data_IF_254469892753
#
_entry.id   IF_254469892753
#
_cell.length_a   1.000
_cell.length_b   1.000
_cell.length_c   1.000
_cell.angle_alpha   90.00
_cell.angle_beta   90.00
_cell.angle_gamma   90.00
#
_symmetry.space_group_name_H-M   'P 1'
#
loop_
_entity.id
_entity.type
_entity.pdbx_description
1 polymer ?
#
# COMPACT_ATOMS: atom_id res chain seq x y z
N UNK A 1 27.06 -105.44 14.05
CA UNK A 1 25.65 -105.58 13.51
C UNK A 1 25.23 -104.64 12.82
N UNK A 2 24.42 -105.23 11.96
CA UNK A 2 24.07 -104.38 10.64
C UNK A 2 22.52 -104.61 10.37
N UNK A 3 21.90 -103.32 10.74
CA UNK A 3 20.55 -102.77 10.51
C UNK A 3 20.20 -101.22 10.45
N UNK A 4 20.61 -100.80 9.35
CA UNK A 4 19.89 -99.36 9.05
C UNK A 4 19.29 -99.14 7.94
N UNK A 5 19.05 -100.53 6.96
CA UNK A 5 18.16 -100.32 5.73
C UNK A 5 16.90 -100.01 5.68
N UNK A 6 16.23 -100.86 6.86
CA UNK A 6 14.63 -100.68 7.24
C UNK A 6 14.15 -99.44 6.89
N UNK A 7 14.64 -98.76 7.94
CA UNK A 7 13.98 -97.40 8.42
C UNK A 7 14.27 -96.42 7.03
N UNK A 8 15.13 -96.52 6.70
CA UNK A 8 15.15 -95.08 5.38
C UNK A 8 14.24 -95.91 4.19
N UNK A 9 14.11 -97.20 4.12
CA UNK A 9 13.06 -97.24 2.48
C UNK A 9 11.44 -97.00 2.93
N UNK A 10 11.22 -97.06 5.11
CA UNK A 10 9.87 -96.96 5.14
C UNK A 10 9.38 -95.70 4.99
N UNK A 11 10.66 -94.47 5.20
CA UNK A 11 10.47 -92.97 4.96
C UNK A 11 10.06 -92.57 3.89
N UNK A 12 10.77 -93.22 2.64
CA UNK A 12 10.78 -93.15 1.52
C UNK A 12 9.74 -93.61 0.74
N UNK A 13 8.99 -94.81 1.13
CA UNK A 13 7.29 -95.12 0.99
C UNK A 13 6.18 -94.20 1.36
N UNK A 14 6.58 -93.80 2.85
CA UNK A 14 5.61 -92.20 3.73
C UNK A 14 5.78 -90.99 2.54
N UNK A 15 7.23 -90.87 1.89
CA UNK A 15 7.44 -89.79 1.66
C UNK A 15 6.75 -89.62 -0.29
N UNK A 16 6.63 -90.92 -0.74
CA UNK A 16 5.86 -91.02 -1.91
C UNK A 16 4.45 -91.09 -1.66
N UNK A 17 3.89 -91.69 -0.70
CA UNK A 17 1.95 -92.00 -0.50
C UNK A 17 1.43 -90.61 0.01
N UNK A 18 2.78 -89.80 0.87
CA UNK A 18 2.51 -88.54 0.89
C UNK A 18 2.02 -87.11 -0.17
N UNK A 19 3.04 -87.65 -0.80
CA UNK A 19 3.03 -86.72 -2.10
C UNK A 19 2.10 -87.46 -3.25
N UNK A 20 1.55 -88.36 -3.60
CA UNK A 20 0.31 -88.92 -3.68
C UNK A 20 -1.05 -88.67 -3.36
N UNK A 21 -1.08 -87.71 -2.20
CA UNK A 21 -2.26 -87.29 -1.66
C UNK A 21 -3.00 -88.75 -0.90
N UNK A 22 -2.51 -89.47 -0.99
CA UNK A 22 -3.03 -90.74 0.36
C UNK A 22 -4.26 -90.59 1.71
N UNK A 23 -4.75 -90.99 1.79
CA UNK A 23 -5.48 -90.68 3.12
C UNK A 23 -4.60 -90.89 4.66
N UNK A 24 -4.32 -90.27 5.62
CA UNK A 24 -3.92 -91.02 6.69
C UNK A 24 -3.73 -92.46 7.14
N UNK A 25 -5.35 -92.28 7.18
CA UNK A 25 -5.67 -94.05 7.44
C UNK A 25 -5.08 -94.97 6.72
N UNK A 26 -4.76 -94.83 5.28
CA UNK A 26 -4.22 -95.83 4.20
C UNK A 26 -2.95 -95.58 4.34
N UNK A 27 -1.64 -94.60 4.64
CA UNK A 27 -1.01 -94.97 4.71
C UNK A 27 -0.45 -95.41 6.31
N UNK A 28 -1.40 -95.09 7.57
CA UNK A 28 -1.06 -95.85 8.92
C UNK A 28 -1.62 -97.77 8.75
N UNK A 29 -2.06 -97.96 7.69
CA UNK A 29 -2.53 -99.45 7.51
C UNK A 29 -1.28 -100.01 6.37
N UNK A 30 -0.63 -98.61 5.84
CA UNK A 30 0.41 -99.63 4.98
C UNK A 30 1.27 -99.98 5.57
N UNK A 31 1.62 -98.91 7.01
CA UNK A 31 2.96 -99.03 7.50
C UNK A 31 2.51 -100.15 8.67
N UNK A 32 1.44 -100.28 9.47
CA UNK A 32 0.84 -101.44 10.15
C UNK A 32 1.20 -102.81 9.48
N UNK A 33 1.14 -102.63 8.50
CA UNK A 33 0.98 -104.46 6.95
C UNK A 33 3.19 -104.27 6.94
N UNK A 34 4.00 -103.09 7.20
CA UNK A 34 4.88 -103.14 6.90
C UNK A 34 5.98 -103.67 8.25
N UNK A 35 5.28 -104.11 9.24
CA UNK A 35 5.18 -104.48 10.46
C UNK A 35 6.02 -103.36 11.75
N UNK A 36 5.08 -102.02 11.25
CA UNK A 36 5.52 -100.83 12.87
C UNK A 36 4.67 -100.84 13.53
N UNK A 37 4.83 -100.20 14.65
CA UNK A 37 4.28 -100.39 15.64
C UNK A 37 3.40 -99.21 15.30
N UNK A 38 1.76 -98.85 15.80
CA UNK A 38 1.11 -98.09 15.80
C UNK A 38 1.67 -96.59 15.96
N UNK A 39 1.87 -96.51 17.58
CA UNK A 39 2.63 -95.02 17.48
C UNK A 39 3.96 -94.53 17.22
N UNK A 40 4.70 -95.33 16.71
CA UNK A 40 6.00 -95.41 15.60
C UNK A 40 5.74 -95.20 14.03
N UNK A 41 4.64 -95.37 13.78
CA UNK A 41 4.13 -94.77 12.25
C UNK A 41 3.22 -93.62 12.46
N UNK A 42 3.00 -93.46 13.24
CA UNK A 42 2.30 -91.65 13.44
C UNK A 42 3.05 -90.93 13.45
N UNK A 43 4.57 -91.03 14.28
CA UNK A 43 5.76 -90.26 14.19
C UNK A 43 6.61 -90.24 13.26
N UNK A 44 6.43 -91.29 12.18
CA UNK A 44 7.21 -91.36 10.64
C UNK A 44 6.29 -90.60 10.18
N UNK A 45 5.30 -90.41 9.83
CA UNK A 45 3.76 -89.58 9.00
C UNK A 45 3.94 -88.61 8.99
N UNK A 46 3.94 -87.76 11.01
CA UNK A 46 4.55 -86.29 10.59
C UNK A 46 5.91 -86.40 10.49
N UNK A 47 6.86 -87.09 10.74
CA UNK A 47 8.36 -86.73 10.50
C UNK A 47 8.21 -86.39 8.33
N UNK A 48 7.96 -87.76 7.91
CA UNK A 48 7.71 -87.51 6.81
C UNK A 48 6.95 -86.30 6.52
N UNK A 49 5.47 -85.99 6.40
CA UNK A 49 4.51 -84.68 6.46
C UNK A 49 5.45 -83.14 6.52
N UNK A 50 6.24 -82.94 7.44
CA UNK A 50 6.97 -82.27 8.03
C UNK A 50 8.35 -82.15 6.94
N UNK A 51 9.14 -82.72 6.63
CA UNK A 51 9.74 -82.91 5.55
C UNK A 51 9.73 -82.33 3.92
N UNK A 52 8.64 -83.04 3.65
CA UNK A 52 7.59 -82.56 2.80
C UNK A 52 7.41 -81.27 2.85
N UNK A 53 6.46 -80.43 3.79
CA UNK A 53 6.18 -79.02 3.80
C UNK A 53 7.41 -78.56 3.56
N UNK A 54 8.35 -78.76 4.14
CA UNK A 54 9.42 -78.00 4.19
C UNK A 54 9.83 -77.54 2.77
N UNK A 55 10.10 -78.58 2.04
CA UNK A 55 10.73 -78.86 0.39
C UNK A 55 9.61 -78.21 -0.03
N UNK A 56 8.17 -78.16 0.11
CA UNK A 56 7.48 -77.56 -0.59
C UNK A 56 7.68 -75.82 -0.52
N UNK A 57 7.95 -75.73 0.98
CA UNK A 57 7.98 -74.44 0.76
C UNK A 57 8.95 -73.63 0.52
N UNK A 58 10.32 -74.67 0.74
CA UNK A 58 11.90 -74.04 -0.22
C UNK A 58 11.44 -73.90 -1.91
N UNK A 59 10.07 -74.50 -2.58
CA UNK A 59 10.55 -74.67 -3.80
C UNK A 59 9.38 -73.43 -4.18
N UNK A 60 8.09 -73.27 -3.48
CA UNK A 60 7.30 -72.21 -3.33
C UNK A 60 8.23 -70.71 -3.10
N UNK A 61 9.28 -70.65 -1.68
CA UNK A 61 10.21 -69.08 -2.36
C UNK A 61 10.73 -69.29 -3.07
N UNK A 62 11.40 -70.07 -3.84
CA UNK A 62 12.29 -70.14 -4.88
C UNK A 62 11.38 -69.29 -6.28
N UNK A 63 9.74 -69.82 -6.63
CA UNK A 63 9.29 -69.14 -7.53
C UNK A 63 8.58 -67.81 -7.10
N UNK A 64 8.16 -68.01 -5.91
CA UNK A 64 8.00 -66.31 -5.37
C UNK A 64 8.92 -65.59 -5.69
N UNK A 65 10.16 -65.91 -5.05
CA UNK A 65 11.53 -65.13 -5.61
C UNK A 65 11.70 -64.84 -7.17
N UNK A 66 11.91 -65.56 -7.86
CA UNK A 66 12.25 -65.74 -8.97
C UNK A 66 11.01 -64.73 -9.70
N UNK A 67 9.69 -64.90 -9.06
CA UNK A 67 8.50 -64.12 -9.52
C UNK A 67 8.81 -62.71 -9.65
N UNK A 68 8.88 -62.31 -8.48
CA UNK A 68 9.24 -61.06 -8.00
C UNK A 68 10.09 -60.69 -8.24
N UNK A 69 11.58 -61.18 -8.61
CA UNK A 69 12.67 -60.62 -9.14
C UNK A 69 12.60 -60.06 -11.00
N UNK A 70 11.94 -60.76 -11.56
CA UNK A 70 10.92 -60.55 -13.03
C UNK A 70 10.10 -59.67 -13.18
N UNK A 71 9.42 -59.25 -11.72
CA UNK A 71 7.94 -58.53 -11.75
C UNK A 71 8.78 -56.74 -11.37
N UNK A 72 9.56 -57.07 -10.30
CA UNK A 72 9.93 -55.74 -9.76
C UNK A 72 10.33 -55.05 -11.39
N UNK A 73 11.10 -54.98 -12.08
CA UNK A 73 11.89 -53.97 -13.27
C UNK A 73 10.41 -53.44 -13.79
N UNK A 74 9.36 -54.50 -13.76
CA UNK A 74 7.93 -54.25 -14.70
C UNK A 74 7.59 -52.65 -13.71
N UNK A 75 7.79 -53.47 -12.28
CA UNK A 75 6.70 -52.49 -11.68
C UNK A 75 7.29 -51.21 -11.26
N UNK A 76 8.69 -50.75 -11.16
CA UNK A 76 9.68 -49.71 -10.62
C UNK A 76 9.20 -49.11 -12.23
N UNK A 77 9.45 -49.31 -13.34
CA UNK A 77 8.94 -48.24 -15.01
C UNK A 77 7.80 -48.17 -15.09
N UNK A 78 6.91 -49.29 -14.72
CA UNK A 78 5.03 -47.82 -14.53
C UNK A 78 5.26 -47.38 -13.33
N UNK A 79 5.62 -47.11 -11.86
CA UNK A 79 6.07 -46.17 -10.99
C UNK A 79 6.40 -44.70 -11.46
N UNK A 80 7.73 -45.23 -12.35
CA UNK A 80 8.37 -44.21 -13.06
C UNK A 80 7.71 -43.77 -14.06
N UNK A 81 7.05 -44.06 -14.89
CA UNK A 81 6.40 -43.15 -15.92
C UNK A 81 4.94 -42.69 -15.16
N UNK A 82 4.33 -43.17 -14.25
CA UNK A 82 3.09 -42.66 -13.69
C UNK A 82 3.67 -41.33 -12.99
N UNK A 83 5.02 -41.40 -12.12
CA UNK A 83 5.54 -40.47 -11.50
C UNK A 83 6.00 -39.26 -12.15
N UNK A 84 6.36 -39.55 -13.49
CA UNK A 84 6.63 -38.53 -14.95
C UNK A 84 5.70 -37.76 -15.40
N UNK A 85 4.03 -39.19 -15.51
CA UNK A 85 2.87 -38.12 -15.80
C UNK A 85 2.48 -37.07 -14.92
N UNK A 86 2.51 -37.65 -13.56
CA UNK A 86 1.59 -37.15 -12.78
C UNK A 86 2.64 -35.68 -12.33
N UNK A 87 3.82 -35.50 -12.10
CA UNK A 87 4.80 -34.32 -12.96
C UNK A 87 4.21 -33.50 -14.04
N UNK A 88 4.04 -33.67 -14.90
CA UNK A 88 3.97 -33.10 -16.50
C UNK A 88 2.83 -32.67 -16.14
N UNK A 89 1.43 -33.27 -15.41
CA UNK A 89 -0.06 -32.51 -15.51
C UNK A 89 0.47 -31.37 -14.34
N UNK A 90 0.89 -31.79 -13.11
CA UNK A 90 1.15 -30.77 -12.12
C UNK A 90 1.67 -29.35 -12.17
N UNK A 91 2.96 -30.13 -13.36
CA UNK A 91 3.55 -28.94 -14.13
C UNK A 91 2.78 -27.76 -15.05
N UNK A 92 2.00 -28.81 -15.91
CA UNK A 92 0.95 -27.71 -16.87
C UNK A 92 0.39 -26.73 -15.29
N UNK A 93 -1.09 -27.68 -14.96
CA UNK A 93 -1.58 -26.69 -13.86
C UNK A 93 -0.99 -26.02 -13.21
N UNK A 94 0.00 -26.13 -12.77
CA UNK A 94 0.77 -24.72 -11.77
C UNK A 94 0.89 -23.70 -12.81
N UNK A 95 1.99 -23.78 -14.51
CA UNK A 95 2.20 -23.10 -15.45
C UNK A 95 0.63 -22.14 -15.36
N UNK A 96 -0.56 -23.14 -15.62
CA UNK A 96 -1.64 -22.82 -16.33
C UNK A 96 -2.47 -21.44 -15.08
N UNK A 97 -2.22 -22.30 -13.92
CA UNK A 97 -2.67 -20.96 -12.79
C UNK A 97 -1.66 -19.65 -12.69
N UNK A 98 -0.63 -19.89 -12.96
CA UNK A 98 0.66 -19.10 -12.92
C UNK A 98 -0.08 -17.62 -14.18
N UNK A 99 -0.12 -18.17 -14.90
CA UNK A 99 -0.48 -17.49 -16.36
C UNK A 99 -1.44 -16.63 -16.04
N UNK A 100 -3.10 -17.26 -15.14
CA UNK A 100 -3.90 -17.13 -15.43
C UNK A 100 -4.41 -15.67 -14.47
N UNK A 101 -3.11 -15.77 -13.20
CA UNK A 101 -2.36 -15.07 -11.92
C UNK A 101 -1.94 -13.53 -12.87
N UNK A 102 -1.03 -13.81 -13.69
CA UNK A 102 -0.54 -12.93 -14.57
C UNK A 102 -1.42 -11.81 -15.30
N UNK A 103 -2.23 -12.64 -16.27
CA UNK A 103 -3.42 -11.85 -16.97
C UNK A 103 -3.77 -11.57 -16.37
N UNK A 104 -4.29 -11.93 -15.17
CA UNK A 104 -4.96 -10.98 -13.81
C UNK A 104 -4.56 -9.45 -13.32
N UNK A 105 -3.50 -9.96 -12.91
CA UNK A 105 -2.36 -8.65 -12.56
C UNK A 105 -2.32 -7.89 -13.59
N UNK A 106 -1.85 -8.31 -14.70
CA UNK A 106 -1.68 -7.09 -15.77
C UNK A 106 -3.29 -6.32 -16.26
N UNK A 107 -4.45 -7.05 -16.15
CA UNK A 107 -5.55 -6.36 -16.01
C UNK A 107 -6.05 -5.20 -14.91
N UNK A 108 -5.76 -5.76 -13.89
CA UNK A 108 -5.76 -4.69 -12.61
C UNK A 108 -4.77 -3.82 -12.75
N UNK A 109 -3.25 -3.75 -13.14
CA UNK A 109 -2.30 -2.92 -13.19
C UNK A 109 -3.21 -2.12 -14.18
N UNK A 110 -3.59 -2.16 -15.80
CA UNK A 110 -3.82 -1.91 -16.64
C UNK A 110 -5.37 -0.39 -16.06
N UNK A 111 -6.19 -1.24 -15.54
CA UNK A 111 -7.01 -0.78 -14.56
C UNK A 111 -6.79 0.33 -13.73
N UNK A 112 -6.09 0.09 -12.66
CA UNK A 112 -5.16 0.64 -12.31
C UNK A 112 -4.54 2.43 -12.64
N UNK A 113 -3.91 2.06 -13.93
CA UNK A 113 -3.27 2.97 -14.58
C UNK A 113 -3.97 4.28 -15.01
N UNK A 114 -5.61 3.29 -15.92
CA UNK A 114 -6.48 4.47 -16.13
C UNK A 114 -6.89 5.46 -15.16
N UNK A 115 -7.31 4.52 -14.14
CA UNK A 115 -7.82 5.55 -12.94
C UNK A 115 -7.31 6.48 -12.27
N UNK A 116 -5.73 6.11 -12.66
CA UNK A 116 -4.84 7.39 -12.26
C UNK A 116 -4.45 8.42 -12.95
N UNK A 117 -4.37 7.80 -14.53
CA UNK A 117 -4.34 8.98 -15.44
C UNK A 117 -5.76 9.83 -15.61
N UNK A 118 -7.00 9.55 -15.08
CA UNK A 118 -8.43 9.73 -15.00
C UNK A 118 -8.22 11.43 -13.95
N UNK A 119 -7.48 10.75 -12.68
CA UNK A 119 -7.05 11.40 -11.39
C UNK A 119 -6.35 12.41 -11.75
N UNK A 120 -5.05 12.19 -12.30
CA UNK A 120 -4.08 13.23 -13.03
C UNK A 120 -5.00 14.09 -13.85
N UNK A 121 -5.60 13.46 -15.29
CA UNK A 121 -6.31 14.64 -15.68
C UNK A 121 -7.16 15.48 -14.68
N UNK A 122 -8.34 15.23 -13.94
CA UNK A 122 -8.87 15.19 -12.98
C UNK A 122 -8.16 17.18 -12.14
N UNK A 123 -6.84 16.32 -11.43
CA UNK A 123 -5.96 17.74 -11.34
C UNK A 123 -5.03 18.39 -11.40
N UNK A 124 -4.87 18.22 -12.95
CA UNK A 124 -4.73 18.85 -13.77
C UNK A 124 -5.54 20.15 -14.18
N UNK A 125 -6.82 19.84 -14.24
CA UNK A 125 -8.03 20.45 -14.73
C UNK A 125 -8.47 21.74 -13.66
N UNK A 126 -8.51 20.95 -12.06
CA UNK A 126 -8.47 22.03 -11.37
C UNK A 126 -7.33 23.01 -11.13
N UNK A 127 -6.11 22.43 -11.33
CA UNK A 127 -5.24 23.45 -10.73
C UNK A 127 -5.34 24.31 -11.77
N UNK A 128 -5.43 24.18 -13.04
CA UNK A 128 -5.79 25.01 -14.40
C UNK A 128 -6.88 26.40 -13.98
N UNK A 129 -8.16 25.45 -13.63
CA UNK A 129 -8.90 26.04 -12.82
C UNK A 129 -8.86 27.72 -11.83
N UNK A 130 -8.14 26.62 -10.69
CA UNK A 130 -7.35 27.50 -9.71
C UNK A 130 -6.32 28.67 -10.11
N UNK A 131 -5.59 28.36 -10.78
CA UNK A 131 -4.56 29.21 -11.58
C UNK A 131 -5.34 30.72 -12.16
N UNK A 132 -6.56 30.19 -12.99
CA UNK A 132 -7.68 31.33 -13.71
C UNK A 132 -8.12 31.82 -12.37
N UNK A 133 -8.57 31.24 -11.59
CA UNK A 133 -9.28 32.01 -10.43
C UNK A 133 -7.83 32.86 -9.21
N UNK A 134 -6.75 32.59 -9.30
CA UNK A 134 -5.84 33.10 -8.33
C UNK A 134 -5.79 34.91 -9.54
N UNK A 135 -5.22 34.12 -11.01
CA UNK A 135 -5.23 35.36 -11.75
C UNK A 135 -5.86 36.58 -11.42
N UNK A 136 -7.57 35.94 -12.00
CA UNK A 136 -8.80 37.13 -11.65
C UNK A 136 -8.79 37.85 -10.27
N UNK A 137 -8.56 36.96 -9.29
CA UNK A 137 -8.65 37.74 -7.66
C UNK A 137 -7.53 38.54 -7.66
N UNK A 138 -5.83 38.19 -8.44
CA UNK A 138 -5.14 39.47 -8.56
C UNK A 138 -4.97 40.59 -9.29
N UNK A 139 -6.17 40.56 -10.45
CA UNK A 139 -6.87 41.37 -11.08
C UNK A 139 -7.62 42.30 -10.04
N UNK A 140 -8.22 41.51 -9.51
CA UNK A 140 -9.33 42.42 -8.64
C UNK A 140 -8.64 43.23 -7.54
N UNK A 141 -7.72 42.65 -6.53
CA UNK A 141 -6.98 43.06 -5.95
C UNK A 141 -6.06 44.32 -6.52
N UNK A 142 -5.45 44.44 -7.75
CA UNK A 142 -5.02 45.24 -8.79
C UNK A 142 -5.88 46.46 -8.15
N UNK A 143 -7.17 46.54 -9.05
CA UNK A 143 -8.30 47.12 -9.13
C UNK A 143 -8.15 47.61 -8.18
N UNK A 144 -8.48 47.19 -7.42
CA UNK A 144 -8.64 48.01 -5.39
C UNK A 144 -7.83 48.26 -5.08
N UNK A 145 -6.32 48.07 -5.02
CA UNK A 145 -4.96 48.82 -4.66
C UNK A 145 -5.21 49.97 -5.48
N UNK A 146 -5.35 50.01 -6.63
CA UNK A 146 -5.37 51.48 -7.60
C UNK A 146 -6.54 52.51 -7.01
N UNK A 147 -7.69 51.57 -6.68
CA UNK A 147 -8.65 53.01 -6.02
C UNK A 147 -8.28 53.35 -4.39
N UNK A 148 -7.79 52.20 -4.07
CA UNK A 148 -7.06 52.98 -2.46
C UNK A 148 -6.29 54.12 -2.87
N UNK A 149 -5.19 53.87 -4.10
CA UNK A 149 -4.06 54.58 -4.25
C UNK A 149 -5.03 56.22 -4.90
N UNK A 150 -6.00 55.82 -5.18
CA UNK A 150 -6.40 56.99 -5.50
C UNK A 150 -7.21 58.31 -4.90
N UNK A 151 -7.98 57.08 -4.11
CA UNK A 151 -8.93 57.27 -2.68
C UNK A 151 -8.04 57.87 -1.39
N UNK A 152 -6.99 57.49 -1.14
CA UNK A 152 -5.81 58.18 -0.56
C UNK A 152 -4.96 59.66 -1.48
N UNK A 153 -4.68 59.41 -2.38
CA UNK A 153 -4.88 60.59 -3.25
C UNK A 153 -5.35 61.92 -2.97
N UNK A 154 -6.70 61.61 -3.65
CA UNK A 154 -7.98 62.45 -2.91
C UNK A 154 -8.48 62.98 -1.69
N UNK A 155 -7.89 61.74 -0.81
CA UNK A 155 -7.80 62.59 0.45
C UNK A 155 -6.79 63.35 1.15
N UNK A 156 -5.79 63.33 0.80
CA UNK A 156 -4.32 64.15 0.75
C UNK A 156 -4.69 65.45 0.00
N UNK A 157 -5.12 65.44 -1.26
CA UNK A 157 -5.71 66.72 -1.67
C UNK A 157 -6.74 67.20 -0.93
N UNK A 158 -8.08 66.76 -0.87
CA UNK A 158 -9.21 67.23 -0.21
C UNK A 158 -8.45 67.45 1.70
N UNK A 159 -8.04 67.01 2.01
CA UNK A 159 -7.39 66.90 3.25
C UNK A 159 -6.38 68.47 3.93
N UNK A 160 -5.66 68.74 2.45
CA UNK A 160 -4.37 69.76 3.25
C UNK A 160 -4.77 70.98 2.40
N UNK A 161 -6.47 70.88 1.36
CA UNK A 161 -7.14 71.98 0.80
C UNK A 161 -7.83 72.64 1.48
N UNK A 162 -8.76 71.74 2.36
CA UNK A 162 -9.85 72.36 3.24
C UNK A 162 -9.37 72.56 4.41
N UNK A 163 -8.42 72.39 5.25
CA UNK A 163 -7.49 72.73 6.74
C UNK A 163 -7.05 74.28 6.00
N UNK A 164 -6.45 74.06 5.31
CA UNK A 164 -5.24 75.28 5.05
C UNK A 164 -6.93 76.58 4.58
N UNK A 165 -7.94 76.10 3.99
CA UNK A 165 -8.43 77.40 3.92
C UNK A 165 -9.34 77.53 4.95
N UNK A 166 -9.60 77.02 5.72
CA UNK A 166 -10.04 77.42 7.00
C UNK A 166 -9.03 78.38 8.00
N UNK A 167 -7.86 77.85 7.70
CA UNK A 167 -6.56 78.73 8.52
C UNK A 167 -6.61 79.69 7.79
N UNK A 168 -6.13 80.47 6.87
CA UNK A 168 -5.95 81.36 5.68
C UNK A 168 -7.80 82.12 5.54
N UNK A 169 -8.57 81.91 5.78
CA UNK A 169 -9.56 82.54 6.28
C UNK A 169 -10.21 83.13 7.27
N UNK A 170 -9.35 82.20 8.40
CA UNK A 170 -9.77 83.11 10.15
C UNK A 170 -8.24 83.96 10.13
N UNK A 171 -7.10 83.48 9.65
CA UNK A 171 -6.18 84.99 9.54
C UNK A 171 -6.27 85.81 8.87
N UNK A 172 -6.95 85.87 7.69
CA UNK A 172 -7.69 86.96 6.98
C UNK A 172 -8.38 87.77 7.95
N UNK A 173 -9.44 87.28 8.36
CA UNK A 173 -10.22 88.10 9.17
C UNK A 173 -9.63 88.37 10.47
N UNK A 174 -8.81 88.00 11.42
CA UNK A 174 -7.94 88.70 12.45
C UNK A 174 -7.34 89.62 11.96
N UNK A 175 -6.14 89.75 10.61
CA UNK A 175 -5.53 90.48 9.97
C UNK A 175 -6.26 91.71 9.88
N UNK A 176 -7.74 91.67 9.28
CA UNK A 176 -8.68 92.72 9.03
C UNK A 176 -9.33 93.36 10.02
N UNK A 177 -9.22 92.39 11.38
CA UNK A 177 -9.92 93.11 12.56
C UNK A 177 -8.75 93.85 13.03
N UNK A 178 -7.16 93.58 12.94
CA UNK A 178 -6.41 95.03 13.47
C UNK A 178 -6.30 95.95 12.71
N UNK A 179 -6.48 95.96 11.38
CA UNK A 179 -6.46 97.33 10.56
C UNK A 179 -7.38 98.03 10.94
N UNK A 180 -8.97 97.49 11.04
CA UNK A 180 -10.29 98.07 12.11
C UNK A 180 -9.84 98.49 13.29
N UNK A 181 -9.40 98.18 13.97
CA UNK A 181 -8.82 98.70 15.41
C UNK A 181 -7.81 99.98 14.97
N UNK A 182 -6.56 99.60 14.33
CA UNK A 182 -5.68 100.44 13.90
C UNK A 182 -6.63 101.78 13.39
N UNK A 183 -7.48 101.50 12.69
CA UNK A 183 -8.09 102.52 11.95
C UNK A 183 -8.76 103.39 13.36
N UNK A 184 -9.33 102.97 14.08
CA UNK A 184 -10.15 103.25 15.00
C UNK A 184 -9.24 104.04 16.36
N UNK A 185 -8.10 103.44 16.42
CA UNK A 185 -7.18 104.51 17.28
C UNK A 185 -6.96 105.36 16.38
N UNK A 186 -6.58 105.59 15.11
CA UNK A 186 -5.82 106.65 14.40
C UNK A 186 -6.97 107.72 14.42
N UNK A 187 -8.52 107.72 13.93
CA UNK A 187 -9.66 107.99 13.65
C UNK A 187 -10.58 108.89 15.49
N UNK A 188 -10.08 107.96 16.51
CA UNK A 188 -10.24 108.22 18.05
C UNK A 188 -8.71 109.45 18.22
N UNK A 189 -8.34 109.08 18.08
CA UNK A 189 -6.46 110.18 18.34
C UNK A 189 -6.56 111.19 17.65
N UNK A 190 -7.21 110.90 16.28
CA UNK A 190 -7.07 112.49 15.72
C UNK A 190 -7.50 113.40 16.17
N UNK A 191 -8.46 113.87 17.19
CA UNK A 191 -8.83 114.68 17.71
C UNK A 191 -8.56 115.09 19.05
N UNK A 192 -7.33 114.67 19.38
CA UNK A 192 -5.83 114.73 20.72
C UNK A 192 -4.76 115.22 20.55
N UNK A 193 -3.88 115.58 21.25
CA UNK A 193 -2.65 115.58 20.98
C UNK A 193 -1.66 114.45 20.86
N UNK A 194 -1.30 113.85 19.94
CA UNK A 194 -0.82 113.00 19.08
C UNK A 194 0.40 112.55 20.33
N UNK A 195 0.19 111.70 21.07
CA UNK A 195 1.89 111.17 22.52
C UNK A 195 2.41 110.75 21.38
N UNK A 196 3.90 110.45 21.34
CA UNK A 196 5.09 109.19 20.74
C UNK A 196 4.35 107.77 20.84
N UNK A 197 4.23 108.06 21.93
CA UNK A 197 3.47 106.31 22.49
C UNK A 197 2.45 105.86 21.94
N UNK A 198 1.41 106.76 21.32
CA UNK A 198 0.03 106.23 20.49
C UNK A 198 0.47 105.93 18.93
N UNK A 199 1.35 106.74 18.46
CA UNK A 199 1.83 106.53 17.59
C UNK A 199 2.79 105.33 17.06
N UNK A 200 3.49 105.06 18.00
CA UNK A 200 4.56 103.37 18.43
C UNK A 200 3.56 102.45 18.18
N UNK A 201 1.86 102.73 18.64
CA UNK A 201 1.06 101.62 18.68
C UNK A 201 0.44 101.18 18.02
N UNK A 202 0.08 102.09 17.16
CA UNK A 202 -0.49 102.20 15.58
C UNK A 202 0.59 101.58 14.56
N UNK A 203 1.59 101.53 14.63
CA UNK A 203 2.78 101.19 13.75
C UNK A 203 2.93 99.80 13.77
N UNK A 204 2.82 99.25 15.22
CA UNK A 204 3.03 98.25 15.59
C UNK A 204 2.07 97.13 15.25
N UNK A 205 0.60 97.68 15.62
CA UNK A 205 -0.48 96.83 15.72
C UNK A 205 -0.86 96.91 13.81
N UNK A 206 -0.35 98.24 12.91
CA UNK A 206 -0.24 97.56 11.91
C UNK A 206 0.66 96.97 10.66
N UNK A 207 1.88 96.27 11.58
CA UNK A 207 2.34 95.28 11.38
C UNK A 207 2.28 94.18 11.81
N UNK A 208 1.32 94.49 12.81
CA UNK A 208 0.59 92.49 13.15
C UNK A 208 -0.16 92.54 11.73
N UNK A 209 -0.88 93.27 11.89
CA UNK A 209 -1.96 93.34 10.56
C UNK A 209 -1.32 92.88 9.32
N UNK A 210 -0.37 93.23 8.92
CA UNK A 210 0.19 92.90 7.67
C UNK A 210 1.15 91.50 7.71
N UNK A 211 1.51 91.29 9.13
CA UNK A 211 2.61 89.82 8.71
C UNK A 211 1.41 89.27 8.87
N UNK A 212 0.18 89.03 9.84
CA UNK A 212 -1.10 88.33 9.71
C UNK A 212 -1.50 88.43 8.15
N UNK A 213 -1.56 89.23 7.53
CA UNK A 213 -2.25 88.83 6.43
C UNK A 213 -1.24 88.22 5.50
N UNK A 214 0.15 88.44 5.12
CA UNK A 214 1.42 88.09 4.62
C UNK A 214 0.84 86.41 5.13
N UNK A 215 1.01 85.78 6.19
CA UNK A 215 1.00 84.39 6.18
C UNK A 215 -0.17 83.90 6.05
N UNK A 216 -1.52 84.44 6.52
CA UNK A 216 -2.81 84.13 5.47
C UNK A 216 -2.84 83.52 4.11
N UNK A 217 -1.34 84.49 3.28
CA UNK A 217 -1.70 84.33 1.85
C UNK A 217 -0.54 83.21 1.30
N UNK A 218 0.26 82.87 2.52
CA UNK A 218 1.19 81.35 2.24
C UNK A 218 0.80 80.05 2.61
N UNK A 219 -0.48 80.16 3.83
CA UNK A 219 -0.80 79.21 4.13
C UNK A 219 -2.31 78.55 3.32
#
# INVERSE_FOLDING_TARGET
MPEPKTEASIIDVIRQMVAAGESEEKILQTLKDLGVEPAKAQRLLLLGQADTFTLLRGEINKIVTEYVEKEKPRMVGFIEEEAVKAGEKARREVTKAAKEDLDRYEKDITGQSKTFQEQINETVASMAELNTRVREKLNELGEQLRQAQLDLEEMKLRGVGGRNRIISLGLVLVGLAFFAYDFYLFSTQFGAVLTIDSMIVAIVVGLIGITCLFVATLV
#
